data_IF_145307449690
#
_entry.id   IF_145307449690
#
_cell.length_a   1.000
_cell.length_b   1.000
_cell.length_c   1.000
_cell.angle_alpha   90.00
_cell.angle_beta   90.00
_cell.angle_gamma   90.00
#
_symmetry.space_group_name_H-M   'P 1'
#
loop_
_entity.id
_entity.type
_entity.pdbx_description
1 polymer ?
#
# COMPACT_ATOMS: atom_id res chain seq x y z
N UNK A 1 -28.02 -9.38 -16.45
CA UNK A 1 -27.18 -8.79 -16.04
C UNK A 1 -27.58 -7.88 -15.29
N UNK A 2 -27.39 -7.98 -13.82
CA UNK A 2 -28.01 -7.38 -12.95
C UNK A 2 -27.03 -6.51 -12.21
N UNK A 3 -26.88 -5.37 -12.43
CA UNK A 3 -26.18 -4.67 -11.55
C UNK A 3 -26.83 -4.17 -10.53
N UNK A 4 -26.41 -4.74 -9.38
CA UNK A 4 -26.86 -4.60 -8.16
C UNK A 4 -25.78 -3.50 -7.56
N UNK A 5 -26.15 -2.21 -7.54
CA UNK A 5 -25.19 -1.52 -6.51
C UNK A 5 -24.82 -2.19 -5.14
N UNK A 6 -23.42 -2.03 -4.84
CA UNK A 6 -22.85 -2.51 -3.87
C UNK A 6 -22.75 -1.45 -3.14
N UNK A 7 -23.67 -0.43 -2.65
CA UNK A 7 -23.11 0.37 -0.87
C UNK A 7 -23.15 -0.79 -0.10
N UNK A 8 -21.78 -1.10 0.43
CA UNK A 8 -21.21 -2.07 1.26
C UNK A 8 -21.58 -0.65 2.24
N UNK A 9 -21.71 -0.90 2.98
CA UNK A 9 -22.14 0.06 4.48
C UNK A 9 -20.63 0.44 5.25
N UNK A 10 -19.50 -0.40 4.87
CA UNK A 10 -17.92 -0.32 5.16
C UNK A 10 -17.25 0.48 4.60
N UNK A 11 -17.84 1.42 3.29
CA UNK A 11 -16.50 1.85 3.03
C UNK A 11 -17.45 3.51 3.14
N UNK A 12 -16.29 4.27 3.63
CA UNK A 12 -16.43 5.94 4.32
C UNK A 12 -15.68 6.53 3.13
N UNK A 13 -16.25 6.75 1.68
CA UNK A 13 -16.14 7.27 0.47
C UNK A 13 -16.43 9.21 1.30
N UNK A 14 -15.30 10.05 0.36
CA UNK A 14 -16.02 11.12 0.60
C UNK A 14 -17.20 11.19 -0.36
N UNK A 15 -18.67 11.99 0.25
CA UNK A 15 -19.71 12.16 0.10
C UNK A 15 -19.77 13.52 -1.59
N UNK A 16 -18.69 13.66 -1.98
CA UNK A 16 -18.63 14.85 -2.81
C UNK A 16 -17.36 14.54 -4.24
N UNK A 17 -17.02 13.60 -4.30
CA UNK A 17 -16.31 13.28 -4.98
C UNK A 17 -16.75 12.02 -6.21
N UNK A 18 -17.19 11.89 -6.80
CA UNK A 18 -17.33 10.28 -7.77
C UNK A 18 -16.19 9.36 -7.88
N UNK A 19 -16.09 8.43 -7.63
CA UNK A 19 -15.32 7.28 -7.41
C UNK A 19 -14.12 7.52 -8.42
N UNK A 20 -14.94 7.37 -9.57
CA UNK A 20 -13.67 7.39 -10.94
C UNK A 20 -13.44 8.45 -11.46
N UNK A 21 -13.55 9.67 -10.87
CA UNK A 21 -12.73 10.80 -10.78
C UNK A 21 -11.13 10.66 -10.71
N UNK A 22 -10.45 11.05 -11.55
CA UNK A 22 -8.81 11.22 -11.44
C UNK A 22 -8.57 12.67 -11.71
N UNK A 23 -8.27 12.80 -10.00
CA UNK A 23 -8.08 14.16 -9.43
C UNK A 23 -6.18 14.39 -9.89
N UNK A 24 -6.39 16.04 -9.74
CA UNK A 24 -4.70 16.76 -9.74
C UNK A 24 -4.20 16.36 -11.55
N UNK A 25 -3.80 17.46 -11.15
CA UNK A 25 -3.10 17.59 -13.37
C UNK A 25 -1.52 17.10 -12.92
N UNK A 26 -1.05 16.59 -13.87
CA UNK A 26 0.02 16.22 -14.12
C UNK A 26 1.72 16.97 -13.42
N UNK A 27 1.32 18.09 -13.54
CA UNK A 27 2.11 19.26 -12.99
C UNK A 27 1.93 19.31 -11.61
N UNK A 28 0.68 19.43 -11.20
CA UNK A 28 0.53 19.21 -9.54
C UNK A 28 1.35 18.40 -8.53
N UNK A 29 0.96 17.08 -9.49
CA UNK A 29 1.47 15.93 -9.12
C UNK A 29 3.37 16.12 -9.17
N UNK A 30 3.67 16.19 -10.09
CA UNK A 30 5.14 16.44 -10.18
C UNK A 30 5.71 17.54 -9.19
N UNK A 31 4.88 18.79 -8.94
CA UNK A 31 5.33 19.45 -8.05
C UNK A 31 5.32 18.49 -6.71
N UNK A 32 4.49 17.99 -6.20
CA UNK A 32 4.90 17.12 -4.83
C UNK A 32 5.45 16.02 -4.96
N UNK A 33 5.75 15.79 -6.06
CA UNK A 33 6.85 14.34 -6.34
C UNK A 33 8.22 15.45 -6.13
N UNK A 34 8.80 16.33 -6.64
CA UNK A 34 9.76 17.21 -6.67
C UNK A 34 10.06 17.73 -4.94
N UNK A 35 8.94 18.17 -4.53
CA UNK A 35 8.91 18.49 -2.98
C UNK A 35 8.98 17.49 -2.29
N UNK A 36 8.82 16.38 -1.99
CA UNK A 36 9.16 14.93 -1.06
C UNK A 36 10.81 14.63 -1.61
N UNK A 37 10.76 14.38 -3.04
CA UNK A 37 12.33 14.45 -3.32
C UNK A 37 13.48 15.09 -2.52
N UNK A 38 13.07 16.24 -2.43
CA UNK A 38 14.25 17.48 -1.69
C UNK A 38 13.90 17.05 -0.38
N UNK A 39 13.14 16.44 0.06
CA UNK A 39 13.05 15.92 1.72
C UNK A 39 13.85 14.60 1.97
N UNK A 40 14.10 14.06 0.70
CA UNK A 40 14.78 12.39 0.87
C UNK A 40 13.76 11.56 0.80
N UNK A 41 12.60 11.85 0.23
CA UNK A 41 11.18 10.90 1.07
C UNK A 41 10.29 10.80 -0.64
N UNK A 42 9.40 9.83 -0.70
CA UNK A 42 8.58 9.72 -1.94
C UNK A 42 7.19 9.99 -1.48
N UNK A 43 6.26 10.22 -2.54
CA UNK A 43 4.75 10.45 -2.44
C UNK A 43 4.06 9.34 -2.72
N UNK A 44 3.41 8.48 -2.10
CA UNK A 44 2.14 7.69 -2.03
C UNK A 44 0.95 8.50 -2.56
N UNK A 45 0.05 7.85 -3.63
CA UNK A 45 -1.13 8.53 -4.25
C UNK A 45 -2.08 7.64 -3.94
N UNK A 46 -3.77 7.91 -3.61
CA UNK A 46 -4.42 7.34 -3.26
C UNK A 46 -5.39 7.20 -5.09
N UNK A 47 -4.80 5.49 -5.49
CA UNK A 47 -5.71 5.65 -6.39
C UNK A 47 -6.19 4.38 -7.06
N UNK A 48 -7.28 4.06 -7.72
CA UNK A 48 -8.45 3.41 -7.97
C UNK A 48 -8.38 2.26 -9.12
N UNK A 49 -8.57 3.35 -10.15
CA UNK A 49 -8.67 3.10 -11.71
C UNK A 49 -7.11 3.28 -12.37
N UNK A 50 -7.27 2.32 -13.44
CA UNK A 50 -5.54 2.28 -14.07
C UNK A 50 -5.63 3.65 -14.82
N UNK A 51 -5.87 4.55 -15.00
CA UNK A 51 -6.02 5.64 -15.64
C UNK A 51 -5.47 7.04 -14.46
N UNK A 52 -5.60 6.83 -12.88
CA UNK A 52 -4.98 7.25 -12.16
C UNK A 52 -3.94 6.99 -11.76
N UNK A 53 -3.92 5.54 -11.75
CA UNK A 53 -2.36 4.63 -11.40
C UNK A 53 -1.19 4.80 -12.55
N UNK A 54 -1.53 4.84 -13.32
CA UNK A 54 -0.73 5.75 -14.79
C UNK A 54 -0.06 6.69 -14.62
N UNK A 55 -1.15 7.61 -14.22
CA UNK A 55 -0.73 8.97 -13.34
C UNK A 55 0.27 9.40 -12.57
N UNK A 56 -0.23 8.39 -11.60
CA UNK A 56 1.14 8.60 -10.22
C UNK A 56 2.33 8.19 -10.78
N UNK A 57 2.24 6.69 -12.03
CA UNK A 57 3.40 6.48 -12.12
C UNK A 57 4.43 7.75 -12.69
N UNK A 58 3.31 8.22 -13.96
CA UNK A 58 4.19 9.01 -15.08
C UNK A 58 4.60 10.54 -14.11
N UNK A 59 4.22 10.58 -13.04
CA UNK A 59 4.41 11.69 -11.99
C UNK A 59 5.91 11.33 -11.43
N UNK A 60 6.25 10.09 -11.17
CA UNK A 60 7.23 9.58 -10.30
C UNK A 60 6.65 9.13 -8.77
N UNK A 61 5.58 9.31 -8.59
CA UNK A 61 5.01 8.86 -7.28
C UNK A 61 5.49 7.05 -6.85
N UNK A 62 5.56 7.16 -5.88
CA UNK A 62 6.47 5.86 -5.71
C UNK A 62 5.20 4.36 -5.21
N UNK A 63 4.16 4.95 -4.69
CA UNK A 63 3.17 3.73 -4.14
C UNK A 63 1.62 4.56 -4.43
N UNK A 64 0.77 3.70 -4.99
CA UNK A 64 -0.63 3.04 -5.19
C UNK A 64 -1.14 3.05 -3.93
N UNK A 65 -1.70 3.70 -3.45
CA UNK A 65 -2.81 2.77 -2.25
C UNK A 65 -4.14 2.81 -3.15
N UNK A 66 -5.03 1.28 -2.55
CA UNK A 66 -5.83 0.83 -2.98
C UNK A 66 -5.57 0.00 -4.13
N UNK A 67 -5.51 0.53 -5.37
CA UNK A 67 -5.16 -0.16 -6.73
C UNK A 67 -6.14 -1.61 -7.19
N UNK A 68 -7.69 -0.91 -7.00
CA UNK A 68 -8.27 -2.35 -6.85
C UNK A 68 -8.63 -2.84 -8.55
N UNK A 69 -8.42 -1.20 -9.64
CA UNK A 69 -8.54 -1.89 -10.88
C UNK A 69 -7.06 -1.23 -11.78
N UNK A 70 -6.31 -1.52 -11.27
CA UNK A 70 -5.04 -1.62 -12.15
C UNK A 70 -5.14 -2.68 -13.25
N UNK A 71 -4.73 -2.18 -14.13
CA UNK A 71 -5.10 -2.92 -15.14
C UNK A 71 -3.75 -3.56 -15.12
N UNK A 72 -3.73 -4.72 -15.80
CA UNK A 72 -2.94 -6.43 -15.95
C UNK A 72 -1.87 -5.65 -16.48
N UNK A 73 -1.82 -5.03 -17.81
CA UNK A 73 -0.95 -4.62 -18.68
C UNK A 73 0.45 -3.59 -17.90
N UNK A 74 -0.46 -2.56 -17.07
CA UNK A 74 -0.16 -1.85 -15.98
C UNK A 74 0.95 -2.38 -15.53
N UNK A 75 0.72 -3.10 -14.53
CA UNK A 75 0.96 -4.43 -13.69
C UNK A 75 2.26 -4.77 -13.97
N UNK A 76 1.90 -5.70 -15.02
CA UNK A 76 3.37 -6.22 -15.62
C UNK A 76 4.41 -5.52 -16.17
N UNK A 77 3.98 -4.64 -17.00
CA UNK A 77 5.06 -3.49 -17.74
C UNK A 77 5.54 -2.44 -16.18
N UNK A 78 5.23 -2.26 -14.76
CA UNK A 78 5.74 -1.52 -14.37
C UNK A 78 6.57 -2.40 -13.00
N UNK A 79 6.11 -4.38 -12.84
CA UNK A 79 6.74 -4.70 -11.98
C UNK A 79 6.24 -4.35 -10.88
N UNK A 80 5.00 -4.32 -10.74
CA UNK A 80 4.72 -3.73 -9.08
C UNK A 80 4.24 -4.76 -8.38
N UNK A 81 5.18 -4.47 -7.08
CA UNK A 81 5.41 -4.92 -5.60
C UNK A 81 3.78 -4.93 -5.20
N UNK A 82 3.53 -5.96 -4.53
CA UNK A 82 1.93 -5.73 -3.31
C UNK A 82 2.84 -5.69 -1.97
N UNK A 83 2.37 -4.53 -1.41
CA UNK A 83 2.68 -4.21 -0.05
C UNK A 83 1.48 -4.47 0.69
N UNK A 84 1.70 -4.48 2.30
CA UNK A 84 0.10 -4.54 3.23
C UNK A 84 0.05 -3.48 3.83
N UNK A 85 -1.00 -2.76 3.57
CA UNK A 85 -2.02 -1.91 4.22
C UNK A 85 -3.16 -2.11 4.82
N UNK A 86 -3.57 -1.43 5.84
CA UNK A 86 -5.38 -1.46 6.37
C UNK A 86 -5.91 -0.21 6.74
N UNK A 87 -6.65 0.53 5.82
CA UNK A 87 -7.43 1.36 5.58
C UNK A 87 -8.81 1.29 6.62
N UNK A 88 -8.43 0.84 8.11
CA UNK A 88 -10.01 0.90 9.04
C UNK A 88 -9.85 1.89 9.88
N UNK A 89 -10.57 2.46 9.55
CA UNK A 89 -11.29 4.00 10.24
C UNK A 89 -11.91 3.79 11.41
N UNK A 90 -11.67 4.56 12.50
CA UNK A 90 -12.45 4.65 13.45
C UNK A 90 -13.20 3.77 13.75
N UNK A 91 -13.88 2.94 13.59
CA UNK A 91 -14.55 1.01 14.16
C UNK A 91 -13.89 0.77 14.88
N UNK A 92 -14.02 0.55 15.84
CA UNK A 92 -12.87 -0.16 17.51
C UNK A 92 -13.83 -1.68 17.11
N UNK A 93 -15.04 -1.89 16.74
CA UNK A 93 -15.15 -3.06 16.02
C UNK A 93 -14.62 -4.09 14.93
N UNK A 94 -14.32 -3.34 14.08
CA UNK A 94 -13.36 -3.81 12.55
C UNK A 94 -11.83 -3.35 12.96
N UNK A 95 -11.36 -3.09 14.20
CA UNK A 95 -10.18 -2.48 14.48
C UNK A 95 -9.45 -3.46 15.05
N UNK A 96 -10.62 -4.12 15.47
CA UNK A 96 -10.03 -5.87 16.06
C UNK A 96 -10.13 -7.00 15.32
N UNK A 97 -10.91 -7.22 13.84
CA UNK A 97 -10.44 -7.60 12.89
C UNK A 97 -9.51 -7.71 12.06
N UNK A 98 -8.36 -6.99 12.62
CA UNK A 98 -7.38 -6.34 11.89
C UNK A 98 -6.35 -7.65 11.43
N UNK A 99 -6.52 -8.63 12.45
CA UNK A 99 -5.64 -9.83 12.14
C UNK A 99 -6.06 -10.94 11.16
N UNK A 100 -6.87 -10.81 11.05
CA UNK A 100 -7.78 -11.66 9.94
C UNK A 100 -7.86 -11.46 8.75
N UNK A 101 -7.67 -10.19 8.37
CA UNK A 101 -7.26 -9.55 6.85
C UNK A 101 -5.97 -10.55 6.35
N UNK A 102 -5.12 -10.31 7.48
CA UNK A 102 -4.36 -10.82 6.82
C UNK A 102 -3.66 -12.44 6.04
N UNK A 103 -4.92 -13.42 7.09
CA UNK A 103 -5.13 -14.59 6.73
C UNK A 103 -6.38 -14.52 6.05
N UNK A 104 -7.05 -13.47 5.55
CA UNK A 104 -7.95 -13.31 3.98
C UNK A 104 -6.88 -13.55 2.73
N UNK A 105 -5.96 -13.00 2.95
CA UNK A 105 -5.57 -12.58 1.30
C UNK A 105 -4.70 -14.05 0.86
N UNK A 106 -4.68 -15.02 2.21
CA UNK A 106 -4.21 -16.24 1.75
C UNK A 106 -4.94 -17.09 0.64
N UNK A 107 -6.03 -16.39 0.63
CA UNK A 107 -7.02 -17.31 -0.36
C UNK A 107 -6.36 -17.15 -2.00
N UNK A 108 -5.52 -16.07 -2.16
CA UNK A 108 -5.22 -15.73 -3.30
C UNK A 108 -3.69 -16.17 -3.58
N UNK A 109 -2.71 -15.93 -2.49
CA UNK A 109 -1.19 -16.05 -2.44
C UNK A 109 -0.57 -17.16 -1.54
N UNK A 110 0.51 -17.71 -1.48
CA UNK A 110 0.86 -18.59 -0.49
C UNK A 110 1.07 -17.83 0.49
N UNK A 111 1.51 -18.89 1.53
CA UNK A 111 1.85 -17.93 2.92
C UNK A 111 3.14 -17.17 3.22
N UNK A 112 4.21 -17.83 1.97
CA UNK A 112 5.23 -17.44 1.86
C UNK A 112 5.46 -15.45 1.00
N UNK A 113 4.23 -16.09 0.12
CA UNK A 113 3.98 -14.62 -0.36
C UNK A 113 3.56 -13.44 0.72
N UNK A 114 2.33 -14.10 1.11
CA UNK A 114 1.97 -13.36 2.30
C UNK A 114 2.88 -12.65 3.40
N UNK A 115 4.21 -13.86 3.82
CA UNK A 115 4.55 -13.29 4.52
C UNK A 115 5.17 -12.51 4.44
N UNK A 116 6.00 -12.38 3.14
CA UNK A 116 7.06 -11.51 2.13
C UNK A 116 6.47 -10.64 1.95
N UNK A 117 5.18 -10.06 1.66
CA UNK A 117 4.41 -8.61 1.57
C UNK A 117 4.29 -8.23 2.64
N UNK A 118 4.13 -9.02 3.61
CA UNK A 118 3.53 -7.73 5.27
C UNK A 118 4.79 -7.76 6.26
N UNK A 119 6.42 -8.27 5.83
CA UNK A 119 7.69 -7.78 6.11
C UNK A 119 8.24 -7.33 5.57
N UNK A 120 9.11 -8.32 4.34
CA UNK A 120 10.35 -7.68 3.19
C UNK A 120 9.50 -6.58 2.62
N UNK A 121 8.57 -6.57 1.46
CA UNK A 121 8.45 -5.87 0.69
C UNK A 121 8.24 -4.41 1.52
N UNK A 122 7.41 -4.44 2.44
CA UNK A 122 6.63 -3.65 3.59
C UNK A 122 7.96 -2.78 4.13
N UNK A 123 9.03 -3.85 4.26
CA UNK A 123 10.36 -3.65 5.16
C UNK A 123 10.90 -2.40 3.78
N UNK A 124 11.29 -2.51 2.93
CA UNK A 124 11.64 -1.93 1.58
C UNK A 124 10.61 -0.68 1.20
N UNK A 125 9.37 -0.81 1.62
CA UNK A 125 8.43 0.77 1.41
C UNK A 125 8.91 1.73 2.37
N UNK A 126 9.12 0.50 3.93
CA UNK A 126 9.71 1.34 5.17
C UNK A 126 11.45 2.32 4.84
N UNK A 127 11.78 1.49 4.35
CA UNK A 127 13.23 2.63 3.73
C UNK A 127 12.89 3.45 3.16
N UNK A 128 12.40 3.44 2.66
CA UNK A 128 12.11 4.52 1.28
C UNK A 128 11.95 6.00 2.15
N UNK A 129 11.69 5.89 3.13
CA UNK A 129 10.87 7.20 4.05
C UNK A 129 11.84 8.54 4.53
N UNK A 130 13.38 8.19 4.18
CA UNK A 130 14.54 9.49 4.30
C UNK A 130 14.27 9.42 5.67
N UNK A 131 14.43 10.78 6.27
CA UNK A 131 14.54 11.44 7.26
C UNK A 131 13.23 11.78 7.93
N UNK A 132 11.97 10.90 7.31
CA UNK A 132 10.58 10.70 8.30
C UNK A 132 11.54 9.02 8.77
N UNK A 133 11.94 8.02 8.64
CA UNK A 133 11.81 6.83 8.86
C UNK A 133 12.15 7.17 10.79
N UNK A 134 11.24 6.84 11.83
CA UNK A 134 11.70 6.47 12.95
C UNK A 134 12.96 5.81 13.12
N UNK A 135 13.27 4.47 12.10
CA UNK A 135 14.39 3.70 12.32
C UNK A 135 15.56 4.30 11.05
N UNK A 136 16.63 4.75 11.63
CA UNK A 136 17.82 5.30 11.38
C UNK A 136 18.85 4.68 12.21
N UNK A 137 18.90 4.04 12.71
CA UNK A 137 20.48 3.12 12.94
C UNK A 137 20.14 1.74 12.32
N UNK A 138 19.52 1.66 11.61
CA UNK A 138 19.44 0.05 10.61
C UNK A 138 19.00 -0.17 10.29
N UNK A 139 18.41 -1.31 9.26
CA UNK A 139 17.57 -1.72 8.31
C UNK A 139 16.51 -2.44 9.77
N UNK A 140 15.40 -2.57 9.24
CA UNK A 140 13.76 -3.32 9.57
C UNK A 140 13.32 -4.55 8.86
N UNK A 141 12.49 -5.29 9.74
CA UNK A 141 12.04 -6.23 8.70
C UNK A 141 12.80 -7.21 7.60
N UNK A 142 13.97 -7.26 8.52
CA UNK A 142 15.31 -8.39 8.42
C UNK A 142 16.30 -9.10 9.16
N UNK A 143 16.17 -10.21 8.74
CA UNK A 143 17.22 -11.03 9.87
C UNK A 143 18.51 -10.84 9.45
N UNK A 144 19.36 -9.41 9.82
CA UNK A 144 20.49 -9.26 9.14
C UNK A 144 21.20 -8.66 10.12
N UNK A 145 22.14 -8.75 11.07
CA UNK A 145 23.57 -8.38 11.66
C UNK A 145 23.46 -6.47 11.56
N UNK A 146 22.82 -5.64 12.47
CA UNK A 146 22.98 -4.61 12.75
C UNK A 146 21.69 -3.73 12.10
N UNK A 147 20.47 -4.74 12.15
CA UNK A 147 19.40 -4.46 11.79
C UNK A 147 18.15 -4.04 13.17
N UNK A 148 16.99 -3.53 13.53
CA UNK A 148 16.48 -3.43 14.58
C UNK A 148 15.79 -4.99 14.65
N UNK A 149 16.34 -5.09 16.16
CA UNK A 149 15.51 -6.07 16.58
C UNK A 149 14.23 -6.98 16.61
N UNK A 150 13.13 -6.75 16.03
CA UNK A 150 12.03 -6.45 15.68
C UNK A 150 11.42 -8.30 15.11
N UNK A 151 11.53 -8.80 16.31
CA UNK A 151 11.34 -10.60 16.33
C UNK A 151 10.07 -11.25 16.93
N UNK A 152 9.34 -11.40 16.25
CA UNK A 152 8.02 -12.83 16.58
C UNK A 152 8.76 -13.94 16.85
N UNK A 153 8.60 -14.62 17.95
CA UNK A 153 8.47 -15.89 18.22
C UNK A 153 6.87 -16.35 17.96
N UNK A 154 6.96 -17.56 17.05
CA UNK A 154 5.38 -18.23 16.25
C UNK A 154 5.96 -19.33 17.01
N UNK A 155 4.71 -19.93 17.90
CA UNK A 155 4.58 -21.48 17.75
C UNK A 155 3.93 -22.33 16.68
N UNK A 156 4.84 -22.58 15.69
CA UNK A 156 4.90 -23.38 14.68
C UNK A 156 5.27 -22.77 13.32
N UNK A 157 4.75 -23.66 12.84
CA UNK A 157 5.34 -22.68 10.59
C UNK A 157 3.78 -22.18 10.40
N UNK A 158 3.96 -20.74 10.14
CA UNK A 158 2.72 -20.01 9.73
C UNK A 158 2.62 -20.24 8.67
N UNK A 159 1.05 -21.15 8.47
CA UNK A 159 0.42 -21.58 6.92
C UNK A 159 -0.81 -20.63 6.56
#
# INVERSE_FOLDING_TARGET
MVHRSLKSPQVVELSYDPFNVTQYTLTEMQAAVGAAADYGTYVSAHAYKDKAVQRTINTGGKVIEQGEMIGEETAKEHSVKITWGKDVILTPEAAHLQRQFVAGIANWFTPYEVLKMVAHDNGQLLSMRGLRSPYQDGEVWCNRRGAYADILLVNGNPR
#
